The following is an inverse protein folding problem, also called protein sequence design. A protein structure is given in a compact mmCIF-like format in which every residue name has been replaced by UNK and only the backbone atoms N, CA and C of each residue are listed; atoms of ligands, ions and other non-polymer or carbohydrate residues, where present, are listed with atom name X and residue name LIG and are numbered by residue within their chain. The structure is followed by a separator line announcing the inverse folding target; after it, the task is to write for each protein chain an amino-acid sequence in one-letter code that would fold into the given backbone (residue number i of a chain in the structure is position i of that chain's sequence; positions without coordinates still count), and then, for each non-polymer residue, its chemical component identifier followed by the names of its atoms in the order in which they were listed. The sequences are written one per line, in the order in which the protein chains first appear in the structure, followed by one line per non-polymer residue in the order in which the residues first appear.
data_IF_696711041702
#
_entry.id   IF_696711041702
#
_cell.length_a   1.000
_cell.length_b   1.000
_cell.length_c   1.000
_cell.angle_alpha   90.00
_cell.angle_beta   90.00
_cell.angle_gamma   90.00
#
_symmetry.space_group_name_H-M   'P 1'
#
loop_
_entity.id
_entity.type
_entity.pdbx_description
1 polymer ?
#
# COMPACT_ATOMS: atom_id res chain seq x y z
N UNK A 1 -15.64 27.85 43.94
CA UNK A 1 -14.83 27.30 43.04
C UNK A 1 -14.80 26.06 42.47
N UNK A 2 -14.96 25.23 41.44
CA UNK A 2 -15.43 24.29 40.77
C UNK A 2 -14.60 23.85 39.67
N UNK A 3 -13.17 22.78 40.05
CA UNK A 3 -12.70 22.33 39.24
C UNK A 3 -13.13 21.00 38.40
N UNK A 4 -13.20 21.57 36.73
CA UNK A 4 -13.95 20.97 36.12
C UNK A 4 -13.14 19.76 35.55
N UNK A 5 -12.62 18.35 36.22
CA UNK A 5 -11.95 17.61 35.71
C UNK A 5 -12.29 16.98 33.89
N UNK A 6 -11.44 17.66 32.95
CA UNK A 6 -10.97 16.84 31.70
C UNK A 6 -11.24 15.72 31.43
N UNK A 7 -12.18 14.97 31.05
CA UNK A 7 -11.87 13.50 30.87
C UNK A 7 -11.11 13.73 29.68
N UNK A 8 -10.00 12.80 29.41
CA UNK A 8 -9.11 12.30 28.55
C UNK A 8 -10.27 11.83 27.97
N UNK A 9 -10.71 11.49 26.32
CA UNK A 9 -10.71 10.08 25.55
C UNK A 9 -9.20 9.33 25.04
N UNK A 10 -9.25 8.64 25.85
CA UNK A 10 -8.92 7.53 25.54
C UNK A 10 -8.18 7.22 23.69
N UNK A 11 -7.32 7.87 23.32
CA UNK A 11 -7.55 7.18 21.83
C UNK A 11 -7.74 5.56 21.81
N UNK A 12 -8.88 5.69 20.73
CA UNK A 12 -9.09 4.10 20.36
C UNK A 12 -7.86 3.49 19.84
N UNK A 13 -7.02 3.07 20.30
CA UNK A 13 -6.10 2.17 19.56
C UNK A 13 -6.49 0.86 18.16
N UNK A 14 -6.03 1.70 17.08
CA UNK A 14 -6.58 0.89 15.75
C UNK A 14 -6.45 -0.66 16.52
N UNK A 15 -7.61 -1.45 16.67
CA UNK A 15 -7.57 -2.95 16.77
C UNK A 15 -7.25 -3.66 15.27
N UNK A 16 -6.11 -3.93 15.50
CA UNK A 16 -5.16 -4.65 14.45
C UNK A 16 -6.52 -5.25 13.88
N UNK A 17 -7.24 -4.86 12.38
CA UNK A 17 -8.14 -6.17 12.13
C UNK A 17 -7.16 -7.79 12.02
N UNK A 18 -7.33 -8.30 12.38
CA UNK A 18 -6.96 -9.59 12.47
C UNK A 18 -7.76 -10.42 11.19
N UNK A 19 -8.44 -10.04 11.11
CA UNK A 19 -9.61 -10.40 9.34
C UNK A 19 -8.66 -10.01 7.98
N UNK A 20 -8.26 -11.13 7.78
CA UNK A 20 -7.92 -10.87 6.28
C UNK A 20 -8.88 -10.82 5.65
N UNK A 21 -9.20 -9.77 5.10
CA UNK A 21 -10.22 -9.55 3.95
C UNK A 21 -9.73 -10.52 2.63
N UNK A 22 -11.17 -10.82 2.97
CA UNK A 22 -10.75 -12.37 1.24
C UNK A 22 -11.73 -11.20 0.23
N UNK A 23 -10.28 -10.71 -0.81
CA UNK A 23 -10.41 -9.68 -1.55
C UNK A 23 -11.18 -10.33 -3.13
N UNK A 24 -12.10 -9.69 -3.26
CA UNK A 24 -12.76 -10.12 -4.70
C UNK A 24 -12.05 -9.77 -5.50
N UNK A 25 -11.79 -10.47 -6.64
CA UNK A 25 -11.30 -9.65 -7.48
C UNK A 25 -12.50 -9.18 -8.14
N UNK A 26 -12.60 -7.50 -8.75
CA UNK A 26 -14.10 -7.27 -9.32
C UNK A 26 -13.92 -6.57 -11.11
N UNK A 27 -12.75 -7.21 -11.45
CA UNK A 27 -12.97 -7.41 -12.92
C UNK A 27 -11.54 -8.26 -13.18
N UNK A 28 -11.97 -8.68 -14.38
CA UNK A 28 -10.48 -9.30 -14.84
C UNK A 28 -10.37 -8.72 -16.67
N UNK A 29 -9.26 -7.96 -17.11
CA UNK A 29 -8.90 -8.10 -18.14
C UNK A 29 -7.94 -6.85 -18.07
N UNK A 30 -7.30 -5.85 -18.48
CA UNK A 30 -6.32 -4.85 -18.50
C UNK A 30 -5.58 -3.96 -17.23
N UNK A 31 -6.57 -4.36 -16.72
CA UNK A 31 -6.76 -3.94 -15.12
C UNK A 31 -7.71 -4.32 -14.16
N UNK A 32 -7.30 -4.11 -12.80
CA UNK A 32 -8.30 -4.40 -11.45
C UNK A 32 -8.33 -3.71 -10.34
N UNK A 33 -9.23 -3.53 -9.79
CA UNK A 33 -9.70 -3.00 -8.51
C UNK A 33 -9.71 -3.65 -7.29
N UNK A 34 -9.16 -3.30 -6.13
CA UNK A 34 -9.37 -4.53 -4.77
C UNK A 34 -9.69 -3.29 -3.76
N UNK A 35 -10.83 -3.28 -2.91
CA UNK A 35 -11.40 -2.46 -2.21
C UNK A 35 -11.27 -3.41 -0.97
N UNK A 36 -10.30 -2.98 0.28
CA UNK A 36 -9.94 -3.50 1.43
C UNK A 36 -11.16 -3.06 2.45
N UNK A 37 -11.86 -4.08 2.91
CA UNK A 37 -13.35 -4.64 3.62
C UNK A 37 -14.46 -2.96 3.70
N UNK A 38 -15.73 -3.97 3.75
CA UNK A 38 -16.79 -3.36 3.63
C UNK A 38 -16.98 -2.32 4.69
N UNK A 39 -16.51 -2.24 6.02
CA UNK A 39 -16.41 -1.46 7.13
C UNK A 39 -15.40 -0.12 6.93
N UNK A 40 -15.74 0.66 6.08
CA UNK A 40 -15.27 1.94 5.72
C UNK A 40 -15.19 2.77 7.29
N UNK A 41 -14.22 3.11 8.04
CA UNK A 41 -14.45 4.42 8.76
C UNK A 41 -12.80 4.52 9.39
N UNK A 42 -12.28 5.56 8.99
CA UNK A 42 -12.82 6.59 8.42
C UNK A 42 -12.75 6.12 6.77
N UNK A 43 -11.66 5.90 6.46
CA UNK A 43 -11.79 5.80 4.94
C UNK A 43 -11.15 4.51 4.06
N UNK A 44 -12.37 4.05 3.09
CA UNK A 44 -11.74 2.48 2.10
C UNK A 44 -10.61 2.88 2.28
N UNK A 45 -9.83 1.58 1.94
CA UNK A 45 -8.27 1.72 1.21
C UNK A 45 -8.81 0.80 -0.34
N UNK A 46 -8.10 1.14 -1.21
CA UNK A 46 -8.16 0.51 -2.29
C UNK A 46 -6.80 0.60 -3.19
N UNK A 47 -6.33 -0.81 -3.58
CA UNK A 47 -5.21 -0.71 -4.70
C UNK A 47 -6.08 -1.01 -5.99
N UNK A 48 -5.12 -0.06 -6.84
CA UNK A 48 -5.85 -0.80 -8.64
C UNK A 48 -4.79 -0.70 -9.41
N UNK A 49 -4.72 -1.23 -10.11
CA UNK A 49 -3.60 -1.78 -10.96
C UNK A 49 -4.34 -1.63 -12.63
N UNK A 50 -3.45 -1.74 -13.68
CA UNK A 50 -3.71 -1.16 -15.31
C UNK A 50 -2.77 -1.32 -15.94
N UNK A 51 -2.81 -1.94 -16.88
CA UNK A 51 -1.50 -1.85 -17.85
C UNK A 51 -1.11 -0.21 -18.62
N UNK A 52 0.05 0.04 -18.68
CA UNK A 52 0.42 1.74 -18.47
C UNK A 52 0.39 1.26 -19.89
N UNK A 53 0.26 2.83 -21.08
CA UNK A 53 0.82 3.10 -22.25
C UNK A 53 2.12 3.24 -22.26
N UNK A 54 3.01 2.97 -21.14
CA UNK A 54 4.36 2.77 -20.86
C UNK A 54 4.83 1.51 -21.32
N UNK A 55 5.83 0.97 -22.46
CA UNK A 55 6.13 -0.37 -22.59
C UNK A 55 6.31 -1.21 -21.12
N UNK A 56 6.06 -2.05 -21.20
CA UNK A 56 6.73 -3.50 -20.27
C UNK A 56 6.48 -2.61 -18.95
N UNK A 57 5.29 -1.47 -18.50
CA UNK A 57 4.59 -1.06 -17.01
C UNK A 57 3.13 -1.07 -16.70
N UNK A 58 3.07 -1.60 -15.43
CA UNK A 58 1.78 -1.51 -14.99
C UNK A 58 1.61 -0.17 -13.91
N UNK A 59 0.83 0.75 -14.30
CA UNK A 59 0.26 1.61 -13.32
C UNK A 59 -0.33 1.16 -12.00
N UNK A 60 0.08 1.61 -10.88
CA UNK A 60 -0.74 0.97 -9.62
C UNK A 60 -1.09 2.48 -8.86
N UNK A 61 -2.16 2.15 -8.61
CA UNK A 61 -2.90 3.39 -7.67
C UNK A 61 -3.36 2.68 -6.03
N UNK A 62 -2.99 3.51 -5.39
CA UNK A 62 -3.47 2.82 -3.93
C UNK A 62 -3.45 3.68 -3.31
N UNK A 63 -5.02 3.38 -2.27
CA UNK A 63 -5.77 4.87 -1.59
C UNK A 63 -6.08 4.11 -0.41
N UNK A 64 -6.46 5.21 0.51
CA UNK A 64 -6.40 5.15 2.09
C UNK A 64 -6.24 6.30 2.61
N UNK A 65 -6.29 6.22 4.08
CA UNK A 65 -6.07 7.21 5.09
C UNK A 65 -4.52 7.83 4.95
N UNK A 66 -5.06 9.37 5.13
CA UNK A 66 -3.93 10.39 4.89
C UNK A 66 -2.64 10.22 5.72
N UNK A 67 -2.79 9.92 7.13
CA UNK A 67 -1.86 9.23 8.03
C UNK A 67 -1.45 7.96 8.44
N UNK A 68 -0.02 7.62 9.01
CA UNK A 68 0.24 5.88 8.84
C UNK A 68 0.66 5.76 7.30
N UNK A 69 0.54 4.39 7.04
CA UNK A 69 0.87 3.83 5.90
C UNK A 69 -0.25 2.96 5.10
N UNK A 70 -0.29 2.33 3.96
CA UNK A 70 -1.06 1.25 3.01
C UNK A 70 0.05 0.49 2.48
N UNK A 71 0.42 -0.79 2.29
CA UNK A 71 1.17 -1.40 1.76
C UNK A 71 0.20 -2.21 0.61
N UNK A 72 0.88 -3.08 -0.28
CA UNK A 72 0.23 -3.56 -0.95
C UNK A 72 1.32 -4.49 -1.50
N UNK A 73 0.96 -5.95 -1.90
CA UNK A 73 2.53 -6.69 -2.15
C UNK A 73 1.92 -7.83 -3.43
N UNK A 74 2.97 -8.39 -3.97
CA UNK A 74 2.68 -8.65 -5.43
C UNK A 74 3.24 -10.25 -4.68
N UNK A 75 2.11 -11.39 -4.46
CA UNK A 75 2.69 -12.96 -4.72
C UNK A 75 2.59 -13.60 -5.18
N UNK A 76 3.32 -14.93 -5.37
CA UNK A 76 3.40 -15.77 -6.48
C UNK A 76 2.31 -17.67 -5.76
N UNK A 77 2.07 -16.85 -4.32
CA UNK A 77 1.07 -18.24 -3.49
C UNK A 77 -0.25 -17.75 -3.12
N UNK A 78 -0.07 -16.73 -3.10
CA UNK A 78 -1.20 -15.74 -2.49
C UNK A 78 -1.49 -15.62 -0.99
N UNK A 79 -0.08 -16.03 -0.22
CA UNK A 79 0.20 -15.88 1.05
C UNK A 79 1.02 -14.20 1.13
N UNK A 80 1.46 -14.00 2.34
CA UNK A 80 2.34 -12.78 3.04
C UNK A 80 3.53 -13.77 3.34
N UNK A 81 4.04 -13.06 2.64
CA UNK A 81 5.77 -13.65 1.86
C UNK A 81 5.76 -15.06 2.08
N UNK A 82 7.20 -15.74 1.41
CA UNK A 82 8.40 -15.52 1.82
C UNK A 82 9.20 -14.10 0.73
N UNK A 83 8.44 -14.47 0.28
CA UNK A 83 9.36 -13.41 -1.34
C UNK A 83 8.13 -12.87 -2.08
N UNK A 84 7.63 -11.71 -1.68
CA UNK A 84 6.40 -11.15 -2.03
C UNK A 84 6.98 -9.44 -2.72
N UNK A 85 7.02 -9.36 -3.59
CA UNK A 85 7.42 -7.76 -3.81
C UNK A 85 6.52 -6.66 -3.44
N UNK A 86 7.09 -5.47 -2.78
CA UNK A 86 5.82 -4.97 -1.79
C UNK A 86 6.62 -3.20 -2.18
N UNK A 87 5.07 -2.98 -2.19
CA UNK A 87 5.29 -1.38 -2.05
C UNK A 87 4.42 -0.89 -1.24
N UNK A 88 4.97 0.32 -0.23
CA UNK A 88 4.32 1.13 0.72
C UNK A 88 3.90 2.59 0.61
N UNK A 89 3.22 2.76 0.63
CA UNK A 89 2.68 4.37 0.56
C UNK A 89 2.57 4.94 2.31
N UNK A 90 3.50 5.86 2.30
CA UNK A 90 3.49 6.17 3.77
C UNK A 90 3.75 7.96 4.07
N UNK A 91 3.35 7.97 4.88
CA UNK A 91 2.70 9.99 5.46
C UNK A 91 3.08 9.43 6.59
N UNK A 92 3.51 10.15 7.63
CA UNK A 92 3.65 11.04 8.87
C UNK A 92 2.39 11.99 9.37
N UNK A 93 2.29 11.95 10.78
CA UNK A 93 1.49 12.57 11.54
C UNK A 93 1.95 14.09 11.09
N UNK A 94 3.17 14.86 11.12
CA UNK A 94 3.82 15.64 10.77
C UNK A 94 2.70 17.06 10.29
N UNK A 95 2.33 18.02 10.06
CA UNK A 95 1.98 19.15 9.68
C UNK A 95 2.98 19.11 8.31
N UNK A 96 2.39 19.03 6.80
CA UNK A 96 2.65 19.41 6.17
C UNK A 96 4.07 18.21 5.14
N UNK A 97 3.69 16.66 6.69
CA UNK A 97 4.79 15.56 6.01
C UNK A 97 4.42 14.81 4.36
N UNK A 98 5.37 15.25 3.83
CA UNK A 98 5.32 14.29 2.23
C UNK A 98 4.69 12.69 2.28
N UNK A 99 4.13 12.88 1.22
CA UNK A 99 3.81 11.12 0.87
C UNK A 99 4.94 10.98 0.29
N UNK A 100 5.46 9.49 0.68
CA UNK A 100 6.76 8.57 -0.06
C UNK A 100 6.09 7.47 -0.36
N UNK A 101 6.41 7.10 -1.67
CA UNK A 101 6.43 5.96 -1.85
C UNK A 101 7.59 4.69 -2.31
N UNK A 102 7.37 3.51 -1.21
CA UNK A 102 8.96 2.90 -1.14
C UNK A 102 8.52 1.58 -1.71
N UNK A 103 9.62 1.24 -2.28
CA UNK A 103 9.61 -0.65 -2.74
C UNK A 103 10.35 -1.34 -2.02
N UNK A 104 10.26 -2.39 -1.71
CA UNK A 104 10.32 -3.46 -0.72
C UNK A 104 10.38 -4.49 -1.02
N UNK A 105 10.37 -5.95 0.00
CA UNK A 105 9.64 -7.69 -0.21
C UNK A 105 9.08 -7.71 1.27
N UNK A 106 8.75 -8.68 1.37
CA UNK A 106 8.50 -9.43 2.04
C UNK A 106 9.02 -10.56 2.81
N UNK A 107 9.50 -11.05 3.91
CA UNK A 107 10.17 -12.50 3.93
C UNK A 107 9.24 -13.08 4.80
N UNK A 108 7.77 -12.80 5.50
CA UNK A 108 7.17 -13.45 6.23
C UNK A 108 6.24 -12.79 6.42
N UNK A 109 4.96 -13.05 7.32
CA UNK A 109 4.09 -12.24 8.04
C UNK A 109 4.67 -11.42 9.03
N UNK A 110 5.55 -10.32 8.50
CA UNK A 110 5.83 -9.22 9.30
C UNK A 110 5.74 -8.15 8.95
N UNK A 111 6.45 -6.61 9.17
CA UNK A 111 6.49 -5.47 8.15
C UNK A 111 7.69 -5.46 6.99
N UNK A 112 7.34 -4.91 6.17
CA UNK A 112 8.35 -5.42 4.80
C UNK A 112 9.58 -4.71 4.39
N UNK A 113 10.83 -5.47 4.10
CA UNK A 113 12.44 -4.89 4.41
C UNK A 113 11.79 -3.67 3.02
N UNK A 114 12.64 -2.58 3.63
CA UNK A 114 12.42 -1.69 2.00
C UNK A 114 13.36 -1.55 1.65
N UNK A 115 13.78 -1.44 0.44
CA UNK A 115 14.70 -1.47 -0.49
C UNK A 115 14.96 -0.07 -1.29
N UNK A 116 14.34 0.93 -1.26
CA UNK A 116 14.31 1.96 -1.67
C UNK A 116 13.24 2.80 -1.84
N UNK A 117 13.11 4.04 -2.06
CA UNK A 117 12.49 5.10 -2.50
C UNK A 117 11.60 5.12 -4.08
N UNK A 118 10.49 4.79 -4.34
CA UNK A 118 10.23 4.53 -5.91
C UNK A 118 10.63 5.80 -6.98
N UNK A 119 11.37 5.65 -7.45
CA UNK A 119 12.12 7.15 -8.52
C UNK A 119 11.03 7.72 -9.14
N UNK A 120 11.95 8.89 -8.90
CA UNK A 120 10.62 10.08 -9.48
C UNK A 120 9.98 9.66 -10.68
N UNK A 121 10.40 9.68 -11.62
CA UNK A 121 10.27 9.28 -13.19
C UNK A 121 9.37 8.13 -13.14
N UNK A 122 8.84 7.10 -11.67
CA UNK A 122 7.76 6.17 -12.24
C UNK A 122 6.60 6.94 -10.60
N UNK A 123 6.85 8.04 -10.22
CA UNK A 123 5.71 8.70 -9.60
C UNK A 123 5.03 9.12 -10.30
N UNK A 124 4.07 8.39 -10.37
CA UNK A 124 2.65 8.99 -11.20
C UNK A 124 1.75 10.67 -10.71
N UNK A 125 1.67 10.25 -9.46
CA UNK A 125 0.75 11.60 -8.45
C UNK A 125 1.28 10.64 -6.89
N UNK A 126 0.97 12.18 -5.82
CA UNK A 126 0.95 11.81 -4.90
C UNK A 126 -0.66 13.06 -4.46
N UNK A 127 -1.27 12.74 -3.63
CA UNK A 127 -2.55 13.90 -3.24
C UNK A 127 -3.27 13.10 -2.03
N UNK A 128 -3.53 14.40 -1.28
CA UNK A 128 -4.24 14.25 -0.09
C UNK A 128 -5.94 15.17 -0.45
N UNK A 129 -6.82 14.38 -0.47
CA UNK A 129 -8.16 14.73 -0.64
C UNK A 129 -8.99 14.07 0.37
N UNK A 130 -9.71 15.09 0.99
CA UNK A 130 -11.12 14.64 1.61
C UNK A 130 -10.28 13.91 2.81
N UNK A 131 -9.14 13.88 3.54
CA UNK A 131 -8.63 12.80 4.54
C UNK A 131 -7.94 11.56 3.60
N UNK A 132 -7.97 11.22 2.34
CA UNK A 132 -7.67 10.33 2.01
C UNK A 132 -6.67 10.33 1.39
N UNK A 133 -5.20 9.13 1.23
CA UNK A 133 -3.91 9.67 0.76
C UNK A 133 -4.14 8.78 -0.78
N UNK A 134 -3.63 9.06 -1.73
CA UNK A 134 -3.37 8.30 -2.89
C UNK A 134 -2.01 8.08 -3.35
N UNK A 135 -1.74 7.34 -3.57
CA UNK A 135 -0.31 6.93 -3.96
C UNK A 135 -0.12 6.47 -5.83
N UNK A 136 0.03 6.73 -6.68
CA UNK A 136 0.04 6.31 -8.28
C UNK A 136 1.59 6.21 -8.51
N UNK A 137 1.88 5.16 -9.19
CA UNK A 137 3.60 4.74 -9.36
C UNK A 137 3.64 3.64 -10.52
N UNK A 138 3.96 3.93 -11.41
CA UNK A 138 4.41 2.58 -12.33
C UNK A 138 5.65 1.85 -11.94
N UNK A 139 5.26 0.29 -12.26
CA UNK A 139 6.13 -0.78 -11.82
C UNK A 139 6.23 -1.84 -13.17
N UNK A 140 7.65 -2.00 -13.50
CA UNK A 140 7.77 -2.85 -14.25
C UNK A 140 6.86 -3.87 -14.70
N UNK A 141 6.11 -4.77 -15.44
CA UNK A 141 5.87 -6.07 -15.37
C UNK A 141 6.70 -6.97 -14.55
N UNK A 142 8.42 -7.33 -14.97
CA UNK A 142 9.42 -8.12 -14.58
C UNK A 142 10.22 -7.43 -13.42
N UNK A 143 9.76 -7.50 -12.69
CA UNK A 143 10.63 -7.17 -11.20
C UNK A 143 11.86 -8.36 -10.77
N UNK A 144 13.21 -8.32 -10.49
CA UNK A 144 13.85 -9.10 -9.85
C UNK A 144 14.24 -8.68 -9.04
N UNK A 145 14.27 -9.46 -7.69
CA UNK A 145 14.86 -8.75 -6.38
C UNK A 145 15.76 -9.98 -5.76
N UNK A 146 16.87 -9.84 -5.01
CA UNK A 146 17.41 -10.56 -4.15
C UNK A 146 17.40 -10.85 -2.92
N UNK A 147 16.67 -11.59 -2.37
CA UNK A 147 15.94 -11.80 -1.04
C UNK A 147 16.70 -13.58 -0.48
N UNK A 148 17.16 -12.73 0.67
CA UNK A 148 18.03 -13.78 0.98
C UNK A 148 19.10 -14.97 0.69
N UNK A 149 19.59 -14.59 -0.74
CA UNK A 149 21.01 -14.72 -1.58
C UNK A 149 19.97 -15.47 -2.86
N UNK A 150 18.92 -15.56 -3.03
CA UNK A 150 18.18 -16.34 -4.28
C UNK A 150 17.83 -14.85 -5.16
N UNK A 151 17.81 -15.13 -6.05
CA UNK A 151 17.02 -14.21 -6.99
C UNK A 151 15.78 -14.90 -7.04
N UNK A 152 14.58 -13.19 -6.86
CA UNK A 152 13.21 -13.99 -7.25
C UNK A 152 12.71 -12.95 -8.42
N UNK A 153 11.63 -13.32 -9.34
CA UNK A 153 11.32 -12.68 -9.99
C UNK A 153 9.95 -13.07 -10.29
N UNK A 154 9.04 -11.31 -10.11
CA UNK A 154 7.42 -11.22 -9.95
C UNK A 154 7.42 -10.79 -11.42
N UNK A 155 6.77 -11.61 -12.62
CA UNK A 155 6.56 -11.40 -13.57
C UNK A 155 4.86 -11.59 -13.63
N UNK A 156 4.48 -10.50 -14.17
CA UNK A 156 2.92 -10.61 -14.23
C UNK A 156 2.42 -10.56 -16.15
N UNK A 157 3.22 -10.76 -16.88
CA UNK A 157 3.51 -10.68 -18.72
C UNK A 157 1.95 -11.10 -18.61
#
# INVERSE_FOLDING_TARGET
MSKRKRRYKESTKCKSNQVQDNIRQLASGSGSVWNVSSTCNPVCSSVQWERSNRDNMLKFTITGPNTGYIAAAISQDQLMGPSDDTYVCFRSAAEGAPIIINSGYLTAQAPPTITGTVETENIVSTSIENGIMTCSFYRAFSVTSRIDETNVTWDLQ
#
